data_IF_963778849735
#
_entry.id   IF_963778849735
#
_cell.length_a   1.000
_cell.length_b   1.000
_cell.length_c   1.000
_cell.angle_alpha   90.00
_cell.angle_beta   90.00
_cell.angle_gamma   90.00
#
_symmetry.space_group_name_H-M   'P 1'
#
loop_
_entity.id
_entity.type
_entity.pdbx_description
1 polymer ?
#
# COMPACT_ATOMS: atom_id res chain seq x y z
N UNK A 1 1.55 -10.38 3.70
CA UNK A 1 1.51 -8.84 4.22
C UNK A 1 0.32 -8.17 4.50
N UNK A 2 -0.55 -8.61 3.30
CA UNK A 2 -1.64 -7.03 3.07
C UNK A 2 -2.66 -7.05 4.80
N UNK A 3 -2.83 -8.13 5.08
CA UNK A 3 -3.52 -8.67 6.17
C UNK A 3 -3.28 -7.53 7.42
N UNK A 4 -1.70 -7.69 7.75
CA UNK A 4 -0.65 -6.61 8.80
C UNK A 4 -0.75 -5.53 8.45
N UNK A 5 -0.24 -4.71 7.37
CA UNK A 5 -0.34 -3.08 7.19
C UNK A 5 -1.81 -3.06 7.23
N UNK A 6 -3.19 -3.75 6.97
CA UNK A 6 -4.30 -3.08 6.97
C UNK A 6 -4.80 -3.19 8.66
N UNK A 7 -4.32 -4.13 9.95
CA UNK A 7 -4.25 -4.07 10.45
C UNK A 7 -3.57 -2.57 11.46
N UNK A 8 -2.87 -1.86 10.21
CA UNK A 8 -2.40 -0.57 11.70
C UNK A 8 -3.39 0.46 11.40
N UNK A 9 -4.62 0.34 10.88
CA UNK A 9 -5.62 1.37 10.58
C UNK A 9 -6.80 0.89 11.43
N UNK A 10 -7.90 2.00 11.48
CA UNK A 10 -8.79 1.27 12.13
C UNK A 10 -9.59 0.72 11.32
N UNK A 11 -10.50 0.02 11.25
CA UNK A 11 -11.19 -0.73 10.30
C UNK A 11 -12.68 0.49 9.89
N UNK A 12 -12.82 1.15 10.74
CA UNK A 12 -14.25 1.97 10.56
C UNK A 12 -13.40 3.34 9.50
N UNK A 13 -14.06 3.22 8.07
CA UNK A 13 -13.77 4.55 6.70
C UNK A 13 -14.37 5.84 7.62
N UNK A 14 -13.31 6.36 7.62
CA UNK A 14 -13.62 7.95 8.19
C UNK A 14 -13.90 8.86 6.48
N UNK A 15 -15.28 8.40 5.60
CA UNK A 15 -15.61 9.33 5.12
C UNK A 15 -15.64 10.52 4.85
N UNK A 16 -15.88 11.58 5.90
CA UNK A 16 -16.31 12.74 6.18
C UNK A 16 -14.86 13.43 5.66
N UNK A 17 -13.49 12.97 6.34
CA UNK A 17 -12.36 12.99 6.39
C UNK A 17 -11.98 13.09 4.37
N UNK A 18 -12.67 12.03 3.94
CA UNK A 18 -12.13 11.99 2.58
C UNK A 18 -10.59 11.26 2.43
N UNK A 19 -10.24 10.65 3.27
CA UNK A 19 -8.91 10.18 3.20
C UNK A 19 -8.79 8.94 3.04
N UNK A 20 -7.40 8.17 2.63
CA UNK A 20 -7.14 7.16 2.09
C UNK A 20 -5.75 6.95 2.52
N UNK A 21 -4.77 5.81 2.51
CA UNK A 21 -4.18 5.64 2.52
C UNK A 21 -3.54 4.53 1.71
N UNK A 22 -2.23 4.33 0.88
CA UNK A 22 -2.75 3.58 -0.66
C UNK A 22 -0.96 2.48 0.16
N UNK A 23 -1.24 1.46 0.15
CA UNK A 23 0.24 0.53 -0.56
C UNK A 23 0.47 -0.03 -1.41
N UNK A 24 1.17 0.54 -2.43
CA UNK A 24 1.37 -0.33 -3.77
C UNK A 24 2.56 -1.30 -4.05
N UNK A 25 2.29 -2.31 -4.30
CA UNK A 25 3.67 -3.06 -3.96
C UNK A 25 3.99 -3.25 -5.61
N UNK A 26 5.22 -2.80 -5.71
CA UNK A 26 6.08 -3.00 -7.27
C UNK A 26 7.72 -3.59 -7.09
N UNK A 27 7.76 -4.82 -7.30
CA UNK A 27 9.10 -5.29 -7.41
C UNK A 27 9.55 -5.50 -6.04
N UNK A 28 8.80 -6.41 -5.20
CA UNK A 28 9.44 -5.93 -3.96
C UNK A 28 9.45 -4.60 -2.50
N UNK A 29 9.06 -3.33 -3.40
CA UNK A 29 8.93 -2.47 -3.06
C UNK A 29 7.49 -1.82 -2.28
N UNK A 30 7.20 -1.63 -1.57
CA UNK A 30 5.51 -0.98 -1.34
C UNK A 30 5.54 0.18 -0.68
N UNK A 31 5.32 0.93 -1.72
CA UNK A 31 5.33 2.42 -1.91
C UNK A 31 3.68 2.56 -1.09
N UNK A 32 4.06 3.39 -0.16
CA UNK A 32 3.33 3.93 0.71
C UNK A 32 2.45 5.62 0.53
N UNK A 33 1.49 6.26 0.54
CA UNK A 33 0.97 7.30 0.35
C UNK A 33 -0.26 7.49 1.09
N UNK A 34 -0.08 8.78 1.30
CA UNK A 34 -1.86 9.31 1.96
C UNK A 34 -2.30 9.86 0.89
N UNK A 35 -3.73 9.99 0.36
CA UNK A 35 -4.27 10.70 -0.27
C UNK A 35 -5.38 11.26 0.90
N UNK A 36 -5.93 12.65 0.08
CA UNK A 36 -7.10 12.77 0.21
C UNK A 36 -8.47 13.03 -1.41
N UNK A 37 -9.17 12.37 -1.40
CA UNK A 37 -10.06 12.43 -2.72
C UNK A 37 -11.08 13.09 -2.58
N UNK A 38 -11.43 13.22 -4.01
CA UNK A 38 -12.29 14.88 -4.45
C UNK A 38 -13.08 13.43 -5.62
N UNK A 39 -14.66 13.54 -5.43
CA UNK A 39 -15.21 13.16 -6.43
C UNK A 39 -15.58 14.15 -7.43
N UNK A 40 -15.29 14.78 -8.93
CA UNK A 40 -15.75 15.49 -9.76
C UNK A 40 -16.25 14.76 -11.13
N UNK A 41 -17.32 15.70 -11.10
CA UNK A 41 -18.16 14.97 -12.70
C UNK A 41 -17.63 15.31 -13.67
N UNK A 42 -17.03 14.32 -14.53
CA UNK A 42 -16.34 14.75 -15.58
C UNK A 42 -17.29 15.49 -16.60
N UNK A 43 -16.53 15.76 -17.58
CA UNK A 43 -17.15 16.30 -19.27
C UNK A 43 -17.78 15.11 -20.36
N UNK A 44 -16.89 14.13 -20.15
CA UNK A 44 -16.99 12.64 -20.44
C UNK A 44 -18.66 11.95 -20.07
N UNK A 45 -19.21 11.96 -20.96
CA UNK A 45 -20.71 10.99 -20.53
C UNK A 45 -20.02 9.95 -21.30
N UNK A 46 -21.05 8.73 -20.57
CA UNK A 46 -20.35 7.74 -20.94
C UNK A 46 -21.71 6.88 -22.07
N UNK A 47 -21.42 6.73 -23.00
CA UNK A 47 -21.76 6.55 -24.44
C UNK A 47 -22.69 5.07 -23.74
N UNK A 48 -23.31 4.67 -23.43
CA UNK A 48 -24.21 3.56 -22.67
C UNK A 48 -25.35 3.65 -22.02
N UNK A 49 -24.69 4.54 -21.22
CA UNK A 49 -25.48 4.96 -20.25
C UNK A 49 -26.35 6.75 -20.15
N UNK A 50 -25.47 7.44 -20.68
CA UNK A 50 -25.67 8.85 -20.89
C UNK A 50 -25.77 9.50 -19.43
N UNK A 51 -25.03 8.83 -18.65
CA UNK A 51 -24.38 9.87 -17.55
C UNK A 51 -22.98 10.22 -17.86
N UNK A 52 -22.58 11.20 -16.93
CA UNK A 52 -21.45 12.09 -17.14
C UNK A 52 -20.64 10.95 -15.92
N UNK A 53 -19.04 10.73 -16.35
CA UNK A 53 -18.44 9.84 -15.42
C UNK A 53 -17.74 10.59 -14.32
N UNK A 54 -18.07 10.34 -13.42
CA UNK A 54 -17.29 10.48 -12.20
C UNK A 54 -16.17 10.43 -12.40
N UNK A 55 -15.11 11.20 -11.84
CA UNK A 55 -13.53 11.13 -11.53
C UNK A 55 -12.79 11.34 -10.41
N UNK A 56 -12.38 10.64 -9.62
CA UNK A 56 -11.35 10.72 -9.18
C UNK A 56 -10.65 11.93 -8.70
N UNK A 57 -10.59 13.11 -8.16
CA UNK A 57 -9.05 13.52 -7.78
C UNK A 57 -8.65 13.03 -6.39
N UNK A 58 -7.17 12.95 -6.53
CA UNK A 58 -6.80 12.92 -5.44
C UNK A 58 -5.37 13.80 -5.49
N UNK A 59 -5.03 14.18 -4.11
CA UNK A 59 -4.23 15.28 -3.39
C UNK A 59 -3.65 14.44 -2.64
N UNK A 60 -2.08 14.15 -2.64
CA UNK A 60 -1.13 13.74 -1.71
C UNK A 60 -1.17 14.59 -0.22
N UNK A 61 -1.30 13.76 0.41
CA UNK A 61 -1.36 14.37 2.03
C UNK A 61 0.14 13.92 2.50
N UNK A 62 0.74 14.39 3.43
CA UNK A 62 1.53 13.78 4.59
C UNK A 62 3.17 13.42 3.92
N UNK A 63 3.59 12.21 4.70
CA UNK A 63 4.96 11.64 4.20
C UNK A 63 4.73 10.63 3.13
N UNK A 64 5.78 10.99 2.11
CA UNK A 64 5.86 9.64 0.72
C UNK A 64 7.18 8.97 1.45
N UNK A 65 6.55 7.70 1.48
CA UNK A 65 8.06 6.54 1.56
C UNK A 65 7.57 5.40 1.09
N UNK A 66 8.60 4.78 0.78
CA UNK A 66 9.11 3.53 0.10
C UNK A 66 9.61 2.73 1.38
N UNK A 67 9.12 1.23 1.33
CA UNK A 67 9.56 0.31 2.19
C UNK A 67 9.98 -0.67 1.52
N UNK A 68 11.00 -1.86 2.25
CA UNK A 68 11.39 -2.87 1.42
C UNK A 68 11.44 -3.66 2.55
N UNK A 69 10.34 -5.26 2.58
CA UNK A 69 10.60 -6.19 3.90
C UNK A 69 12.23 -6.51 3.91
N UNK A 70 12.60 -6.46 5.39
CA UNK A 70 14.13 -7.38 5.35
C UNK A 70 13.72 -8.49 6.23
N UNK A 71 13.27 -8.72 7.25
CA UNK A 71 12.60 -9.61 7.67
C UNK A 71 11.11 -9.69 8.39
N UNK A 72 10.93 -10.77 8.86
CA UNK A 72 9.85 -10.82 9.64
C UNK A 72 9.69 -12.17 10.61
N UNK A 73 9.43 -11.28 12.21
CA UNK A 73 9.44 -12.47 13.11
C UNK A 73 8.39 -13.08 13.57
N UNK A 74 8.40 -14.25 13.85
CA UNK A 74 7.03 -14.37 15.09
C UNK A 74 7.34 -14.03 16.10
N UNK A 75 5.38 -13.22 16.29
CA UNK A 75 5.37 -12.71 17.85
C UNK A 75 6.00 -11.68 18.18
N UNK A 76 5.93 -11.24 19.65
CA UNK A 76 6.60 -9.62 19.42
C UNK A 76 8.14 -9.30 19.26
N UNK A 77 8.97 -8.17 18.98
CA UNK A 77 10.37 -8.03 18.77
C UNK A 77 10.74 -8.48 19.61
N UNK A 78 11.98 -9.11 19.44
CA UNK A 78 12.91 -9.55 20.56
C UNK A 78 14.11 -9.97 19.30
N UNK A 79 15.19 -9.19 19.68
CA UNK A 79 16.35 -9.06 19.16
C UNK A 79 17.60 -9.99 19.71
N UNK A 80 17.33 -11.01 20.98
CA UNK A 80 18.30 -12.14 21.74
C UNK A 80 17.35 -13.54 20.69
N UNK A 81 16.22 -13.71 20.73
CA UNK A 81 15.92 -15.13 21.33
C UNK A 81 14.85 -15.31 19.95
N UNK A 82 14.02 -14.13 19.02
CA UNK A 82 13.17 -13.89 18.13
C UNK A 82 13.53 -15.52 17.14
N UNK A 83 12.46 -16.12 17.04
CA UNK A 83 12.49 -16.84 15.47
C UNK A 83 11.54 -15.50 14.09
N UNK A 84 12.86 -16.23 13.33
CA UNK A 84 12.33 -15.34 11.88
C UNK A 84 11.47 -16.38 10.45
N UNK A 85 10.11 -15.87 10.73
CA UNK A 85 9.68 -16.76 9.99
C UNK A 85 10.08 -16.09 8.17
N UNK A 86 10.43 -14.92 7.94
CA UNK A 86 11.07 -14.77 6.68
C UNK A 86 12.48 -13.53 7.49
N UNK A 87 13.17 -13.86 6.39
CA UNK A 87 14.32 -13.13 6.04
C UNK A 87 15.07 -12.56 4.60
N UNK A 88 15.31 -11.36 4.47
CA UNK A 88 15.86 -11.32 2.94
C UNK A 88 17.18 -11.08 2.95
N UNK A 89 17.31 -12.91 2.60
CA UNK A 89 18.64 -12.75 2.29
C UNK A 89 19.32 -12.76 0.93
N UNK A 90 20.39 -11.18 0.62
CA UNK A 90 20.35 -10.38 -0.61
C UNK A 90 21.30 -11.65 -1.35
N UNK A 91 22.33 -12.53 -1.07
CA UNK A 91 22.82 -13.22 -1.90
C UNK A 91 21.98 -14.01 -3.08
N UNK A 92 21.20 -14.62 -2.28
CA UNK A 92 20.35 -15.64 -2.71
C UNK A 92 19.03 -15.29 -3.48
N UNK A 93 18.47 -14.30 -2.89
CA UNK A 93 17.45 -13.97 -3.47
C UNK A 93 17.73 -12.48 -4.86
N UNK A 94 18.51 -11.94 -4.58
CA UNK A 94 18.45 -10.65 -5.72
C UNK A 94 19.73 -10.86 -6.53
N UNK A 95 19.44 -12.74 -6.52
CA UNK A 95 20.26 -12.87 -8.07
C UNK A 95 19.80 -12.88 -9.02
N UNK A 96 18.56 -12.64 -9.18
CA UNK A 96 17.52 -12.52 -10.74
C UNK A 96 17.30 -11.03 -10.34
N UNK A 97 17.16 -10.08 -11.56
CA UNK A 97 15.66 -9.02 -11.32
C UNK A 97 14.69 -9.46 -11.69
N UNK A 98 14.16 -10.58 -12.29
CA UNK A 98 12.76 -11.18 -12.85
C UNK A 98 12.06 -11.87 -11.38
N UNK A 99 12.74 -12.30 -10.70
CA UNK A 99 11.68 -12.94 -9.20
C UNK A 99 11.81 -12.05 -8.22
N UNK A 100 10.47 -11.97 -7.84
CA UNK A 100 10.25 -11.04 -6.91
C UNK A 100 9.69 -12.18 -5.89
N UNK A 101 9.43 -11.70 -3.80
CA UNK A 101 9.21 -12.59 -3.11
C UNK A 101 8.27 -11.68 -2.27
N UNK A 102 7.82 -10.82 -2.62
CA UNK A 102 6.64 -10.28 -1.82
C UNK A 102 5.21 -10.15 -2.50
#
# INVERSE_FOLDING_TARGET
AGRFLGSLFPHNAQFQGRQVATFHNQRDFIFVRHHRYVFKEGNQVNKETGKKKTKAKLQELGPRFTMKMRWLQEGTFDTQFGEYEWMHKRKEMDTTRRKFHL
#
